data_IF_754438404978
#
_entry.id   IF_754438404978
#
_cell.length_a   1.000
_cell.length_b   1.000
_cell.length_c   1.000
_cell.angle_alpha   90.00
_cell.angle_beta   90.00
_cell.angle_gamma   90.00
#
_symmetry.space_group_name_H-M   'P 1'
#
loop_
_entity.id
_entity.type
_entity.pdbx_description
1 polymer ?
#
# COMPACT_ATOMS: atom_id res chain seq x y z
N UNK A 1 -3.78 25.87 6.08
CA UNK A 1 -3.25 25.45 5.37
C UNK A 1 -2.14 24.99 6.69
N UNK A 2 -1.47 23.83 7.71
CA UNK A 2 -0.67 23.31 7.72
C UNK A 2 0.72 24.06 7.87
N UNK A 3 1.33 23.74 8.38
CA UNK A 3 2.73 24.39 8.60
C UNK A 3 3.87 23.44 9.16
N UNK A 4 4.89 23.04 8.48
CA UNK A 4 5.71 22.25 9.29
C UNK A 4 6.64 23.14 9.93
N UNK A 5 7.60 22.48 10.65
CA UNK A 5 8.71 23.41 11.51
C UNK A 5 9.31 24.82 11.04
N UNK A 6 9.66 23.93 9.61
CA UNK A 6 10.70 24.66 8.91
C UNK A 6 10.45 26.16 8.36
N UNK A 7 9.04 26.62 8.48
CA UNK A 7 8.17 26.90 8.19
C UNK A 7 7.70 27.08 6.69
N UNK A 8 7.93 25.90 6.05
CA UNK A 8 6.91 25.20 5.03
C UNK A 8 5.45 24.67 4.97
N UNK A 9 4.66 24.95 4.19
CA UNK A 9 3.42 23.99 4.16
C UNK A 9 3.35 22.75 3.73
N UNK A 10 2.62 22.38 4.34
CA UNK A 10 2.75 20.88 3.49
C UNK A 10 1.58 20.62 2.58
N UNK A 11 2.43 19.71 1.50
CA UNK A 11 1.99 19.80 0.27
C UNK A 11 0.46 19.46 -0.05
N UNK A 12 -0.46 20.04 -0.55
CA UNK A 12 -1.83 19.22 -1.25
C UNK A 12 -1.40 18.14 -2.23
N UNK A 13 -2.55 17.17 -1.95
CA UNK A 13 -2.42 15.78 -3.02
C UNK A 13 -2.15 16.79 -4.52
N UNK A 14 -2.30 17.69 -4.87
CA UNK A 14 -2.20 18.16 -6.08
C UNK A 14 -0.98 17.96 -6.74
N UNK A 15 -0.24 19.08 -5.61
CA UNK A 15 1.36 19.24 -5.55
C UNK A 15 2.06 17.58 -5.42
N UNK A 16 1.47 16.80 -5.04
CA UNK A 16 2.27 15.72 -4.78
C UNK A 16 2.11 14.55 -5.73
N UNK A 17 0.79 14.78 -6.34
CA UNK A 17 0.57 13.88 -7.46
C UNK A 17 1.64 14.58 -8.48
N UNK A 18 1.56 15.56 -8.88
CA UNK A 18 2.31 16.33 -9.65
C UNK A 18 3.86 15.95 -10.03
N UNK A 19 4.54 16.00 -8.62
CA UNK A 19 5.58 15.86 -8.25
C UNK A 19 6.42 14.26 -8.81
N UNK A 20 5.31 13.44 -8.27
CA UNK A 20 5.53 12.03 -8.11
C UNK A 20 5.46 11.76 -10.03
N UNK A 21 4.14 12.29 -10.38
CA UNK A 21 3.83 11.70 -11.79
C UNK A 21 5.28 12.30 -12.95
N UNK A 22 6.49 12.89 -12.35
CA UNK A 22 7.93 13.15 -13.04
C UNK A 22 8.59 12.46 -12.88
N UNK A 23 8.61 11.10 -11.93
CA UNK A 23 9.49 9.97 -11.63
C UNK A 23 8.94 8.90 -12.12
N UNK A 24 9.73 7.94 -12.44
CA UNK A 24 9.32 6.78 -13.06
C UNK A 24 9.13 5.94 -11.96
N UNK A 25 8.15 6.08 -11.15
CA UNK A 25 8.44 5.86 -9.47
C UNK A 25 6.49 5.43 -9.62
N UNK A 26 6.11 3.67 -8.89
CA UNK A 26 4.85 3.77 -8.52
C UNK A 26 4.66 4.28 -7.57
N UNK A 27 3.49 5.31 -7.08
CA UNK A 27 2.94 5.12 -6.09
C UNK A 27 2.08 4.86 -4.88
N UNK A 28 2.39 4.46 -3.97
CA UNK A 28 1.53 4.11 -3.32
C UNK A 28 1.13 5.20 -1.97
N UNK A 29 -0.34 5.30 -2.45
CA UNK A 29 -1.30 6.14 -1.59
C UNK A 29 -2.20 5.95 -0.77
N UNK A 30 -2.05 5.91 0.52
CA UNK A 30 -2.62 5.73 1.73
C UNK A 30 -3.44 6.40 1.98
N UNK A 31 -4.93 6.00 1.79
CA UNK A 31 -6.14 7.05 2.56
C UNK A 31 -6.19 6.86 3.61
N UNK A 32 -5.94 7.68 4.64
CA UNK A 32 -6.05 7.68 6.14
C UNK A 32 -7.09 7.73 6.63
N UNK A 33 -7.40 6.67 7.86
CA UNK A 33 -9.07 6.57 8.35
C UNK A 33 -9.37 8.16 8.74
N UNK A 34 -10.44 8.28 8.53
CA UNK A 34 -11.34 9.45 8.82
C UNK A 34 -12.23 9.47 10.00
N UNK A 35 -12.51 10.55 11.15
CA UNK A 35 -13.35 10.89 12.36
C UNK A 35 -14.81 9.93 11.58
N UNK A 36 -15.34 10.21 10.60
CA UNK A 36 -16.87 9.88 10.15
C UNK A 36 -16.61 9.19 9.15
N UNK A 37 -17.90 8.17 8.33
CA UNK A 37 -18.11 7.71 7.21
C UNK A 37 -18.05 8.68 5.97
N UNK A 38 -19.18 10.05 6.24
CA UNK A 38 -19.27 10.91 5.46
C UNK A 38 -18.18 11.59 5.11
N UNK A 39 -17.06 11.86 6.27
CA UNK A 39 -15.53 12.15 5.91
C UNK A 39 -14.79 11.88 4.90
N UNK A 40 -15.21 10.55 5.52
CA UNK A 40 -14.25 9.02 4.67
C UNK A 40 -14.24 9.23 3.09
N UNK A 41 -15.82 8.59 2.78
CA UNK A 41 -16.41 9.03 1.80
C UNK A 41 -16.10 10.14 0.76
N UNK A 42 -16.20 11.27 1.04
CA UNK A 42 -15.43 12.22 0.85
C UNK A 42 -14.03 12.51 0.34
N UNK A 43 -13.17 12.11 0.98
CA UNK A 43 -11.76 11.61 1.11
C UNK A 43 -11.22 10.50 -0.23
N UNK A 44 -12.13 9.82 -0.42
CA UNK A 44 -12.06 8.59 -0.78
C UNK A 44 -12.59 8.99 -2.43
N UNK A 45 -13.87 9.72 -3.09
CA UNK A 45 -14.30 10.29 -3.88
C UNK A 45 -13.47 11.48 -4.15
N UNK A 46 -12.84 12.24 -3.64
CA UNK A 46 -11.41 12.95 -3.70
C UNK A 46 -10.58 12.73 -4.39
N UNK A 47 -9.99 12.17 -3.97
CA UNK A 47 -8.66 10.86 -4.34
C UNK A 47 -8.57 10.37 -5.49
N UNK A 48 -9.94 9.33 -5.75
CA UNK A 48 -10.49 8.89 -6.99
C UNK A 48 -10.36 10.08 -8.21
N UNK A 49 -11.43 11.02 -8.12
CA UNK A 49 -11.01 12.33 -9.11
C UNK A 49 -9.81 12.85 -8.88
N UNK A 50 -8.58 12.49 -7.96
CA UNK A 50 -7.50 13.68 -8.35
C UNK A 50 -6.58 12.05 -8.84
N UNK A 51 -6.86 11.20 -8.80
CA UNK A 51 -5.87 10.10 -9.53
C UNK A 51 -6.50 10.08 -10.91
N UNK A 52 -7.70 10.46 -11.39
CA UNK A 52 -7.95 10.18 -12.75
C UNK A 52 -7.71 11.43 -13.26
N UNK A 53 -8.06 12.58 -12.86
CA UNK A 53 -7.56 13.63 -13.09
C UNK A 53 -6.11 14.34 -13.98
N UNK A 54 -5.48 13.47 -13.03
CA UNK A 54 -3.58 13.24 -13.35
C UNK A 54 -3.64 12.40 -14.53
N UNK A 55 -4.55 11.43 -14.80
CA UNK A 55 -4.34 10.40 -15.58
C UNK A 55 -3.06 9.31 -15.29
N UNK A 56 -3.12 9.30 -14.07
CA UNK A 56 -2.31 7.97 -13.48
C UNK A 56 -2.54 7.05 -13.74
N UNK A 57 -2.11 5.84 -14.56
CA UNK A 57 -2.66 4.05 -14.96
C UNK A 57 -2.30 3.60 -13.60
N UNK A 58 -3.32 2.35 -13.60
CA UNK A 58 -3.23 1.30 -12.83
C UNK A 58 -1.61 0.83 -12.74
N UNK A 59 -0.72 1.16 -13.30
CA UNK A 59 1.00 0.47 -13.12
C UNK A 59 1.56 2.00 -11.91
N UNK A 60 1.07 2.92 -12.16
CA UNK A 60 1.59 4.00 -11.42
C UNK A 60 1.29 4.48 -10.19
N UNK A 61 -0.09 3.70 -9.91
CA UNK A 61 -0.29 3.93 -8.58
C UNK A 61 -1.11 2.74 -7.98
N UNK A 62 -1.20 2.63 -6.42
CA UNK A 62 -1.72 1.35 -5.33
C UNK A 62 -2.12 2.33 -4.50
N UNK A 63 -3.57 1.99 -4.14
CA UNK A 63 -4.10 2.12 -3.20
C UNK A 63 -4.01 1.39 -1.52
N UNK A 64 -3.49 2.36 -0.38
CA UNK A 64 -3.48 1.09 0.38
C UNK A 64 -4.32 2.47 1.53
N UNK A 65 -5.04 1.41 2.84
CA UNK A 65 -6.14 1.76 3.75
C UNK A 65 -5.78 0.84 4.93
N UNK A 66 -5.97 1.53 6.09
CA UNK A 66 -6.29 0.75 7.41
C UNK A 66 -8.15 0.91 7.41
N UNK A 67 -8.58 1.47 6.69
CA UNK A 67 -9.98 1.63 6.87
C UNK A 67 -10.98 0.32 5.51
N UNK A 68 -11.34 -0.80 6.18
CA UNK A 68 -11.70 -1.52 5.24
C UNK A 68 -13.00 -1.44 4.33
N UNK A 69 -13.72 -0.35 4.96
CA UNK A 69 -14.75 0.56 4.34
C UNK A 69 -14.02 1.33 2.93
N UNK A 70 -13.51 1.97 3.31
CA UNK A 70 -12.24 3.04 2.14
C UNK A 70 -11.77 1.83 1.46
N UNK A 71 -10.95 0.82 1.40
CA UNK A 71 -10.83 -0.42 0.63
C UNK A 71 -11.74 -0.75 -0.34
N UNK A 72 -12.96 -1.14 -0.12
CA UNK A 72 -14.35 -1.61 -0.40
C UNK A 72 -14.35 -0.42 -1.49
N UNK A 73 -14.85 0.60 -1.25
CA UNK A 73 -14.94 1.74 -2.08
C UNK A 73 -13.96 2.20 -3.32
N UNK A 74 -12.87 2.02 -3.00
CA UNK A 74 -11.60 2.39 -3.88
C UNK A 74 -11.87 1.02 -4.64
N UNK A 75 -11.61 0.02 -4.45
CA UNK A 75 -11.67 -1.60 -5.35
C UNK A 75 -13.16 -1.29 -6.43
N UNK A 76 -14.26 -0.62 -6.15
CA UNK A 76 -14.98 -0.43 -6.63
C UNK A 76 -15.34 0.67 -7.69
N UNK A 77 -15.00 1.83 -6.93
CA UNK A 77 -14.65 3.00 -7.73
C UNK A 77 -13.53 3.02 -8.89
N UNK A 78 -12.50 2.00 -8.59
CA UNK A 78 -11.34 2.01 -9.72
C UNK A 78 -11.00 0.59 -10.10
N UNK A 79 -11.85 -0.04 -10.52
CA UNK A 79 -11.31 -1.36 -11.28
C UNK A 79 -10.34 -1.19 -11.84
N UNK A 80 -9.42 -2.45 -11.82
CA UNK A 80 -8.18 -2.53 -12.07
C UNK A 80 -6.90 -2.00 -11.05
N UNK A 81 -7.39 -1.19 -10.74
CA UNK A 81 -6.04 -0.80 -9.84
C UNK A 81 -5.92 -1.50 -8.25
N UNK A 82 -4.91 -1.84 -7.94
CA UNK A 82 -4.45 -1.96 -6.60
C UNK A 82 -5.05 -1.39 -5.81
N UNK A 83 -5.63 -2.19 -5.00
CA UNK A 83 -5.77 -2.21 -3.31
C UNK A 83 -5.24 -3.07 -2.11
N UNK A 84 -5.05 -2.51 -1.20
CA UNK A 84 -4.21 -3.69 -0.43
C UNK A 84 -5.26 -2.71 1.02
N UNK A 85 -5.50 -3.88 1.30
CA UNK A 85 -5.98 -3.52 3.10
C UNK A 85 -4.55 -3.27 4.49
N UNK A 86 -4.70 -2.47 5.17
CA UNK A 86 -3.55 -2.55 6.06
C UNK A 86 -3.82 -3.22 7.63
N UNK A 87 -4.75 -3.65 8.29
CA UNK A 87 -4.99 -4.03 9.30
C UNK A 87 -4.52 -5.63 9.93
N UNK A 88 -4.32 -6.11 8.56
CA UNK A 88 -3.72 -7.60 9.61
C UNK A 88 -4.48 -8.53 10.14
N UNK A 89 -6.31 -8.35 10.00
CA UNK A 89 -7.07 -8.95 10.51
C UNK A 89 -7.64 -9.99 9.52
N UNK A 90 -7.51 -10.06 8.28
CA UNK A 90 -8.20 -10.50 7.46
C UNK A 90 -7.58 -11.65 6.63
N UNK A 91 -7.75 -12.81 6.59
CA UNK A 91 -7.11 -13.58 5.66
C UNK A 91 -7.25 -13.23 4.43
N UNK A 92 -6.39 -13.72 3.22
CA UNK A 92 -6.22 -13.42 1.01
C UNK A 92 -7.43 -13.62 1.48
N UNK A 93 -8.46 -14.89 1.57
CA UNK A 93 -9.60 -15.37 0.92
C UNK A 93 -10.59 -14.01 1.02
N UNK A 94 -10.91 -13.76 2.34
CA UNK A 94 -12.12 -13.21 2.99
C UNK A 94 -11.89 -11.92 1.97
N UNK A 95 -10.52 -11.30 2.21
CA UNK A 95 -10.44 -9.83 1.12
C UNK A 95 -10.39 -10.12 -0.77
N UNK A 96 -10.02 -11.04 -0.75
CA UNK A 96 -10.55 -11.23 -2.84
C UNK A 96 -12.05 -11.52 -2.54
N UNK A 97 -12.47 -11.73 -2.14
CA UNK A 97 -14.39 -11.99 -1.95
C UNK A 97 -14.66 -10.73 -1.74
N UNK A 98 -13.91 -9.71 -1.30
CA UNK A 98 -14.71 -7.56 -0.90
C UNK A 98 -13.96 -7.53 -2.58
N UNK A 99 -13.07 -8.23 -3.51
CA UNK A 99 -12.82 -7.16 -4.09
C UNK A 99 -11.21 -6.56 -3.98
N UNK A 100 -10.38 -6.52 -2.86
CA UNK A 100 -9.67 -6.36 -2.34
C UNK A 100 -8.33 -7.32 -2.69
N UNK A 101 -7.16 -6.79 -3.73
CA UNK A 101 -6.67 -7.39 -4.46
C UNK A 101 -5.15 -7.79 -3.32
N UNK A 102 -4.49 -6.96 -2.08
CA UNK A 102 -3.44 -7.08 -1.96
C UNK A 102 -3.63 -7.03 -0.18
N UNK A 103 -2.65 -7.59 0.54
CA UNK A 103 -2.15 -7.64 1.71
C UNK A 103 -1.24 -6.42 2.18
N UNK A 104 -1.43 -5.79 2.93
CA UNK A 104 -0.37 -4.62 3.06
C UNK A 104 -0.11 -4.86 4.71
N UNK A 105 0.18 -5.59 5.20
CA UNK A 105 0.04 -6.28 6.65
C UNK A 105 1.38 -5.50 7.71
N UNK A 106 1.38 -5.82 9.11
CA UNK A 106 2.59 -5.38 9.75
C UNK A 106 3.62 -6.93 9.65
N UNK A 107 4.54 -6.84 9.67
CA UNK A 107 5.49 -7.90 9.16
C UNK A 107 5.03 -9.89 10.69
N UNK A 108 4.78 -8.58 11.55
CA UNK A 108 4.06 -9.80 12.68
C UNK A 108 2.95 -10.72 12.33
N UNK A 109 2.00 -10.68 11.17
CA UNK A 109 1.04 -11.03 10.98
C UNK A 109 1.52 -12.04 10.26
N UNK A 110 2.49 -12.29 9.30
CA UNK A 110 2.95 -12.76 8.57
C UNK A 110 4.14 -13.87 8.86
N UNK A 111 4.83 -13.52 9.94
CA UNK A 111 5.25 -14.32 11.76
C UNK A 111 4.61 -15.33 11.57
N UNK A 112 3.23 -14.91 12.51
CA UNK A 112 2.17 -15.66 12.65
C UNK A 112 1.71 -16.41 11.97
N UNK A 113 1.20 -16.43 10.21
CA UNK A 113 0.48 -17.10 9.30
C UNK A 113 1.70 -16.77 8.32
N UNK A 114 2.63 -17.23 8.29
CA UNK A 114 3.44 -17.43 6.95
C UNK A 114 3.11 -18.33 6.05
N UNK A 115 1.66 -19.20 5.76
CA UNK A 115 0.43 -19.30 4.34
C UNK A 115 0.66 -18.40 3.98
N UNK A 116 0.11 -17.38 4.83
CA UNK A 116 -0.85 -16.31 3.81
C UNK A 116 0.04 -15.58 2.69
N UNK A 117 0.87 -15.63 2.13
CA UNK A 117 1.89 -15.22 1.36
C UNK A 117 1.33 -15.77 0.24
N UNK A 118 1.10 -17.27 0.70
CA UNK A 118 1.31 -18.64 -0.68
C UNK A 118 0.16 -18.14 -1.00
N UNK A 119 -0.81 -18.81 0.06
CA UNK A 119 -2.29 -18.30 -0.52
C UNK A 119 -2.96 -16.92 -0.92
N UNK A 120 -2.18 -15.59 -0.83
CA UNK A 120 -2.49 -14.54 -1.57
C UNK A 120 -2.31 -15.01 -2.91
N UNK A 121 -1.02 -15.12 -3.36
CA UNK A 121 -0.43 -15.38 -4.25
C UNK A 121 -1.58 -16.35 -5.01
N UNK A 122 -1.71 -17.53 -4.58
CA UNK A 122 -2.83 -18.66 -5.07
C UNK A 122 -3.80 -17.77 -5.77
N UNK A 123 -4.23 -16.65 -5.33
CA UNK A 123 -5.26 -15.68 -5.41
C UNK A 123 -5.16 -15.07 -6.50
N UNK A 124 -3.63 -14.77 -6.83
CA UNK A 124 -3.54 -13.82 -7.83
C UNK A 124 -3.72 -12.29 -6.96
N UNK A 125 -3.43 -12.51 -5.78
CA UNK A 125 -3.25 -11.12 -4.82
C UNK A 125 -1.94 -10.72 -4.48
N UNK A 126 -1.47 -9.59 -4.18
CA UNK A 126 -0.01 -9.15 -3.94
C UNK A 126 0.01 -9.08 -2.33
N UNK A 127 1.55 -8.97 -1.42
CA UNK A 127 1.79 -8.82 -0.31
C UNK A 127 2.67 -8.24 -0.26
N UNK A 128 2.74 -6.95 0.62
CA UNK A 128 3.66 -5.93 1.38
C UNK A 128 3.46 -6.07 2.56
N UNK A 129 4.55 -6.15 2.90
CA UNK A 129 5.11 -5.81 4.22
C UNK A 129 5.61 -4.44 4.96
N UNK A 130 5.30 -4.28 6.16
CA UNK A 130 5.95 -2.80 6.85
C UNK A 130 5.77 -3.05 8.11
N UNK A 131 6.59 -2.16 8.99
CA UNK A 131 7.73 -1.67 8.58
C UNK A 131 8.88 -2.50 9.27
N UNK A 132 9.49 -2.68 7.97
CA UNK A 132 10.42 -3.88 8.49
C UNK A 132 11.95 -2.86 8.63
N UNK A 133 12.63 -3.03 9.63
CA UNK A 133 13.92 -2.43 9.70
C UNK A 133 15.17 -3.43 10.10
N UNK A 134 14.99 -4.38 10.11
CA UNK A 134 16.09 -5.23 11.05
C UNK A 134 16.37 -6.33 10.27
N UNK A 135 17.62 -6.23 9.50
CA UNK A 135 18.07 -7.06 8.49
C UNK A 135 17.81 -8.93 8.48
N UNK A 136 17.58 -9.41 9.30
CA UNK A 136 17.20 -10.91 9.44
C UNK A 136 15.57 -10.41 9.30
N UNK A 137 14.94 -9.81 9.66
CA UNK A 137 13.64 -9.59 9.33
C UNK A 137 13.22 -9.65 8.02
N UNK A 138 14.02 -8.74 7.05
CA UNK A 138 14.12 -8.31 6.08
C UNK A 138 14.30 -9.47 5.16
N UNK A 139 15.05 -10.23 5.44
CA UNK A 139 15.88 -11.74 5.01
C UNK A 139 14.52 -12.57 5.27
N UNK A 140 13.90 -12.92 6.24
CA UNK A 140 12.63 -13.63 6.35
C UNK A 140 11.33 -13.33 5.54
N UNK A 141 11.31 -12.29 5.53
CA UNK A 141 9.89 -11.75 4.46
C UNK A 141 10.63 -11.99 2.89
N UNK A 142 11.49 -11.88 2.56
CA UNK A 142 12.37 -11.85 0.99
C UNK A 142 12.11 -13.26 0.70
N UNK A 143 12.82 -14.42 2.12
CA UNK A 143 12.63 -16.09 1.85
C UNK A 143 11.04 -16.39 1.85
N UNK A 144 9.98 -15.41 2.55
CA UNK A 144 8.51 -15.91 2.17
C UNK A 144 8.23 -15.65 1.13
N UNK A 145 8.86 -14.84 0.56
CA UNK A 145 8.55 -14.59 -1.23
C UNK A 145 7.54 -13.09 -1.02
N UNK A 146 7.29 -12.19 -0.19
CA UNK A 146 7.30 -11.22 -0.14
C UNK A 146 6.99 -10.15 -1.72
N UNK A 147 5.49 -9.45 -2.20
CA UNK A 147 6.34 -8.63 -3.04
C UNK A 147 6.36 -7.34 -2.96
N UNK A 148 6.88 -6.67 -1.58
CA UNK A 148 7.12 -5.05 -1.65
C UNK A 148 7.89 -5.70 0.03
N UNK A 149 8.37 -4.78 0.16
CA UNK A 149 8.95 -4.61 1.68
C UNK A 149 9.32 -2.93 1.85
N UNK A 150 8.55 -2.48 2.87
CA UNK A 150 8.31 -0.97 3.67
C UNK A 150 9.60 -1.06 4.58
N UNK A 151 10.58 0.10 4.39
CA UNK A 151 11.51 0.27 5.17
C UNK A 151 12.35 1.31 5.39
N UNK A 152 12.60 1.90 6.45
CA UNK A 152 13.89 3.06 6.54
C UNK A 152 14.92 2.80 5.74
N UNK A 153 15.60 1.60 5.54
CA UNK A 153 16.57 1.34 5.11
C UNK A 153 16.38 1.03 3.74
N UNK A 154 16.22 1.68 2.28
CA UNK A 154 16.02 0.69 1.02
C UNK A 154 17.57 0.19 0.89
N UNK A 155 18.47 0.65 0.77
CA UNK A 155 19.91 0.46 0.73
C UNK A 155 19.86 -0.71 0.86
N UNK A 156 20.18 -0.95 2.31
CA UNK A 156 19.82 -2.75 3.08
C UNK A 156 18.86 -3.85 2.16
N UNK A 157 17.42 -3.41 2.15
CA UNK A 157 16.47 -4.28 1.78
C UNK A 157 17.47 -4.59 -0.40
N UNK A 158 17.98 -3.58 -0.62
CA UNK A 158 17.94 -4.20 -2.33
C UNK A 158 19.56 -4.83 -2.23
N UNK A 159 19.91 -4.71 -1.16
CA UNK A 159 21.67 -5.15 -0.82
C UNK A 159 21.34 -7.19 -0.69
N UNK A 160 19.81 -7.12 0.44
CA UNK A 160 19.36 -8.35 0.99
C UNK A 160 18.57 -8.86 -0.66
N UNK A 161 18.16 -8.62 -1.14
CA UNK A 161 17.64 -8.69 -2.29
C UNK A 161 18.36 -9.79 -4.03
N UNK A 162 19.48 -8.56 -4.05
CA UNK A 162 21.09 -8.65 -4.84
C UNK A 162 21.07 -10.39 -4.63
N UNK A 163 21.85 -10.29 -3.23
CA UNK A 163 22.31 -11.90 -2.79
C UNK A 163 21.61 -12.83 -2.40
N UNK A 164 20.40 -12.57 -2.66
CA UNK A 164 19.24 -13.98 -2.22
C UNK A 164 18.56 -14.60 -3.97
N UNK A 165 19.28 -13.60 -5.06
CA UNK A 165 18.88 -14.04 -6.17
C UNK A 165 19.85 -14.49 -6.87
N UNK A 166 20.75 -14.82 -6.28
CA UNK A 166 22.40 -15.65 -6.63
C UNK A 166 22.17 -16.72 -6.09
#
# INVERSE_FOLDING_TARGET
RVRLKNGEKVPTLKQYLKQGKKGNIKLIFELKVHPSGRVEDEAVRKSVEMVKKFNLKNSEVEFISFSLEACRQLAKLMPGYMVQYLNGKIPPKELKEMGIMGLDYHYSNFVQHPEWVKQAHDLGMIVNVWTVNKEEMMQQMIDLGVDYITTDKPELCIRLIESSSR
#
